data_IF_204575810080
#
_entry.id   IF_204575810080
#
_cell.length_a   1.000
_cell.length_b   1.000
_cell.length_c   1.000
_cell.angle_alpha   90.00
_cell.angle_beta   90.00
_cell.angle_gamma   90.00
#
_symmetry.space_group_name_H-M   'P 1'
#
loop_
_entity.id
_entity.type
_entity.pdbx_description
1 polymer ?
#
# COMPACT_ATOMS: atom_id res chain seq x y z
N UNK A 1 77.08 53.87 -7.47
CA UNK A 1 76.26 53.56 -8.25
C UNK A 1 75.86 51.96 -8.08
N UNK A 2 76.31 51.30 -7.32
CA UNK A 2 76.30 49.46 -6.50
C UNK A 2 74.72 49.73 -5.93
N UNK A 3 74.20 50.88 -5.33
CA UNK A 3 73.31 50.55 -4.19
C UNK A 3 71.89 50.33 -5.26
N UNK A 4 71.69 51.35 -6.51
CA UNK A 4 70.88 51.56 -7.45
C UNK A 4 71.03 49.93 -8.43
N UNK A 5 71.73 49.07 -8.64
CA UNK A 5 71.45 47.71 -9.00
C UNK A 5 71.04 46.64 -8.45
N UNK A 6 71.45 47.15 -6.87
CA UNK A 6 71.38 45.87 -5.89
C UNK A 6 69.54 45.40 -5.49
N UNK A 7 69.02 47.45 -5.85
CA UNK A 7 67.60 47.45 -5.83
C UNK A 7 67.46 47.34 -6.90
N UNK A 8 67.14 47.42 -7.92
CA UNK A 8 67.17 46.84 -9.71
C UNK A 8 66.43 45.01 -9.27
N UNK A 9 67.97 45.24 -9.13
CA UNK A 9 67.78 43.20 -9.12
C UNK A 9 66.99 42.50 -7.96
N UNK A 10 66.67 43.28 -6.66
CA UNK A 10 65.93 42.92 -5.92
C UNK A 10 64.26 43.20 -6.01
N UNK A 11 64.06 44.10 -6.36
CA UNK A 11 62.75 44.42 -7.17
C UNK A 11 62.95 44.21 -8.39
N UNK A 12 63.05 42.96 -9.46
CA UNK A 12 62.99 42.03 -10.25
C UNK A 12 62.64 40.81 -9.72
N UNK A 13 63.58 40.41 -8.83
CA UNK A 13 63.18 39.19 -8.23
C UNK A 13 62.16 39.29 -7.32
N UNK A 14 61.37 39.98 -6.83
CA UNK A 14 60.01 40.30 -5.90
C UNK A 14 59.05 40.30 -6.73
N UNK A 15 59.55 40.98 -8.39
CA UNK A 15 58.11 40.85 -9.17
C UNK A 15 57.98 39.84 -10.20
N UNK A 16 59.57 38.34 -10.05
CA UNK A 16 59.54 37.31 -10.21
C UNK A 16 58.60 36.14 -9.42
N UNK A 17 58.92 36.63 -8.13
CA UNK A 17 58.11 35.95 -6.98
C UNK A 17 56.88 35.77 -7.35
N UNK A 18 56.18 37.12 -7.55
CA UNK A 18 54.51 37.29 -7.75
C UNK A 18 54.00 36.69 -9.08
N UNK A 19 54.65 36.21 -10.22
CA UNK A 19 54.14 35.18 -10.63
C UNK A 19 54.39 33.92 -10.63
N UNK A 20 54.92 33.57 -9.82
CA UNK A 20 54.39 32.22 -8.65
C UNK A 20 52.88 32.09 -8.28
N UNK A 21 52.12 33.01 -9.00
CA UNK A 21 50.79 32.75 -8.39
C UNK A 21 50.40 31.18 -8.53
N UNK A 22 50.28 30.33 -7.29
CA UNK A 22 49.46 29.08 -7.23
C UNK A 22 48.48 28.75 -8.37
N UNK A 23 48.70 28.31 -9.35
CA UNK A 23 47.79 27.67 -10.13
C UNK A 23 46.86 26.80 -9.18
N UNK A 24 45.37 27.46 -8.80
CA UNK A 24 44.39 27.23 -7.84
C UNK A 24 43.98 26.13 -9.14
N UNK A 25 44.44 24.50 -8.12
CA UNK A 25 44.06 23.25 -9.08
C UNK A 25 42.39 23.16 -9.05
N UNK A 26 41.80 23.54 -9.69
CA UNK A 26 40.44 23.15 -10.31
C UNK A 26 39.84 22.13 -9.46
N UNK A 27 39.42 21.83 -8.16
CA UNK A 27 38.82 21.38 -7.64
C UNK A 27 37.72 20.69 -8.37
N UNK A 28 37.48 19.23 -8.96
CA UNK A 28 36.44 19.03 -9.35
C UNK A 28 36.01 18.18 -7.80
N UNK A 29 34.74 19.05 -7.68
CA UNK A 29 33.71 18.33 -6.60
C UNK A 29 32.72 17.24 -6.72
N UNK A 30 32.96 16.49 -6.31
CA UNK A 30 31.85 15.45 -6.45
C UNK A 30 30.89 15.24 -5.27
N UNK A 31 29.55 15.58 -6.12
CA UNK A 31 27.96 15.59 -5.08
C UNK A 31 27.70 14.52 -5.59
N UNK A 32 27.94 13.65 -4.28
CA UNK A 32 27.17 12.61 -4.28
C UNK A 32 25.93 12.28 -3.69
N UNK A 33 24.65 12.56 -4.09
CA UNK A 33 23.13 12.29 -3.79
C UNK A 33 23.05 10.51 -2.93
N UNK A 34 22.76 10.33 -2.04
CA UNK A 34 22.50 9.09 -1.40
C UNK A 34 21.13 8.95 -1.19
N UNK A 35 20.33 8.45 -1.91
CA UNK A 35 18.49 8.34 -1.45
C UNK A 35 18.66 7.17 -0.39
N UNK A 36 18.41 7.55 0.71
CA UNK A 36 18.09 6.30 2.08
C UNK A 36 16.57 5.39 1.28
N UNK A 37 16.73 4.33 0.62
CA UNK A 37 15.72 3.31 0.56
C UNK A 37 14.98 4.15 2.19
N UNK A 38 13.05 3.24 2.45
CA UNK A 38 12.61 3.83 3.36
C UNK A 38 12.76 2.35 4.26
N UNK A 39 12.66 2.38 5.69
CA UNK A 39 12.91 1.59 6.08
C UNK A 39 12.02 0.19 5.86
N UNK A 40 12.58 -0.78 5.30
CA UNK A 40 12.40 -2.40 4.86
C UNK A 40 11.62 -2.88 6.26
N UNK A 41 10.05 -2.98 6.04
CA UNK A 41 9.27 -3.44 6.95
C UNK A 41 10.06 -5.02 7.26
N UNK A 42 9.99 -5.43 8.41
CA UNK A 42 10.22 -6.88 8.60
C UNK A 42 9.61 -7.54 7.86
N UNK A 43 10.58 -8.55 7.09
CA UNK A 43 9.65 -9.86 6.33
C UNK A 43 10.29 -11.38 6.77
N UNK A 44 9.58 -12.06 6.47
CA UNK A 44 9.33 -13.44 6.02
C UNK A 44 9.99 -14.37 5.34
N UNK A 45 11.02 -14.80 5.15
CA UNK A 45 11.34 -15.11 3.88
C UNK A 45 11.40 -16.83 4.47
N UNK A 46 10.72 -17.09 3.21
CA UNK A 46 9.54 -18.25 3.39
C UNK A 46 9.56 -19.34 1.51
N UNK A 47 9.89 -20.69 1.51
CA UNK A 47 9.53 -20.69 0.27
C UNK A 47 8.11 -20.23 -1.12
N UNK A 48 8.53 -20.06 -1.95
CA UNK A 48 7.41 -19.36 -2.69
C UNK A 48 6.92 -20.85 -2.97
N UNK A 49 5.21 -20.34 -3.07
CA UNK A 49 3.91 -20.82 -3.66
C UNK A 49 3.56 -22.04 -2.62
N UNK A 50 4.38 -22.17 -1.15
CA UNK A 50 3.80 -23.04 -0.54
C UNK A 50 2.65 -22.56 0.91
N UNK A 51 1.79 -22.89 0.92
CA UNK A 51 1.29 -22.85 2.33
C UNK A 51 0.77 -23.43 3.41
N UNK A 52 0.98 -22.88 4.36
CA UNK A 52 1.34 -23.52 5.57
C UNK A 52 0.56 -24.61 6.50
N UNK A 53 -0.80 -23.74 5.33
CA UNK A 53 -2.05 -24.71 6.14
C UNK A 53 -2.12 -26.34 5.94
N UNK A 54 -2.58 -26.96 7.22
CA UNK A 54 -2.42 -28.48 6.99
C UNK A 54 -3.66 -29.02 6.34
N UNK A 55 -3.77 -29.21 5.43
CA UNK A 55 -5.44 -29.44 4.22
C UNK A 55 -5.43 -31.06 4.62
N UNK A 56 -4.80 -31.89 4.29
CA UNK A 56 -4.48 -33.65 4.19
C UNK A 56 -3.66 -34.13 5.55
N UNK A 57 -4.13 -35.45 5.79
CA UNK A 57 -3.28 -36.79 6.61
C UNK A 57 -3.18 -38.09 6.35
N UNK A 58 -2.00 -38.47 6.92
CA UNK A 58 -2.05 -39.95 6.15
C UNK A 58 -1.70 -40.42 7.51
N UNK A 59 -2.41 -41.46 8.39
CA UNK A 59 -2.32 -42.08 9.70
C UNK A 59 -2.13 -43.51 8.97
N UNK A 60 -0.91 -43.88 9.50
CA UNK A 60 -0.23 -44.66 9.46
C UNK A 60 -0.21 -45.58 10.97
N UNK A 61 -0.02 -47.35 10.83
CA UNK A 61 0.14 -47.85 12.15
C UNK A 61 0.83 -49.36 11.95
N UNK A 62 1.56 -50.06 13.11
CA UNK A 62 1.81 -51.15 13.02
C UNK A 62 1.73 -51.92 14.11
N UNK A 63 0.99 -53.30 14.30
CA UNK A 63 0.31 -53.63 15.12
C UNK A 63 0.43 -55.13 15.14
N UNK A 64 -0.18 -55.52 16.27
CA UNK A 64 -0.28 -57.22 16.79
C UNK A 64 -0.01 -58.18 15.58
N UNK A 65 0.83 -59.01 15.62
CA UNK A 65 1.01 -60.12 14.78
C UNK A 65 1.36 -59.53 13.18
N UNK A 66 2.33 -58.29 12.85
CA UNK A 66 3.04 -57.99 12.30
C UNK A 66 1.68 -57.43 11.21
N UNK A 67 0.76 -56.79 11.62
CA UNK A 67 -1.01 -56.08 10.96
C UNK A 67 -0.65 -54.49 10.97
N UNK A 68 -0.61 -54.10 9.46
CA UNK A 68 -0.44 -53.19 9.12
C UNK A 68 -1.88 -52.35 8.75
N UNK A 69 -1.81 -50.60 8.50
CA UNK A 69 -2.54 -49.99 7.84
C UNK A 69 -1.74 -48.37 7.58
N UNK A 70 -2.40 -48.05 6.67
CA UNK A 70 -2.38 -46.68 5.95
C UNK A 70 -3.58 -46.08 5.47
N UNK A 71 -3.88 -44.79 6.09
CA UNK A 71 -5.23 -44.38 5.39
C UNK A 71 -4.67 -43.30 4.93
N UNK A 72 -4.72 -42.23 4.22
CA UNK A 72 -5.06 -40.83 3.81
C UNK A 72 -5.88 -40.00 3.75
N UNK A 73 -6.50 -39.01 4.42
CA UNK A 73 -8.22 -38.07 4.60
C UNK A 73 -7.46 -36.90 4.50
N UNK A 74 -8.81 -35.85 3.99
CA UNK A 74 -8.82 -34.29 4.26
C UNK A 74 -9.90 -34.00 5.79
N UNK A 75 -10.23 -34.76 6.38
CA UNK A 75 -10.72 -34.72 7.59
C UNK A 75 -9.87 -34.53 8.69
N UNK A 76 -10.08 -34.13 9.66
CA UNK A 76 -9.48 -34.29 11.17
C UNK A 76 -10.35 -34.77 11.64
N UNK A 77 -10.46 -35.83 11.48
CA UNK A 77 -11.44 -36.99 11.62
C UNK A 77 -11.58 -38.22 10.67
N UNK A 78 -10.83 -39.12 11.41
CA UNK A 78 -11.00 -40.59 10.54
C UNK A 78 -11.01 -42.05 11.12
N UNK A 79 -11.78 -42.76 10.88
CA UNK A 79 -12.38 -43.86 11.26
C UNK A 79 -11.83 -44.98 10.48
N UNK A 80 -11.11 -46.06 11.58
CA UNK A 80 -9.96 -46.81 10.69
C UNK A 80 -10.99 -48.35 11.43
N UNK A 81 -11.38 -49.19 10.56
CA UNK A 81 -11.57 -50.78 10.86
C UNK A 81 -11.28 -51.83 10.84
N UNK A 82 -11.50 -52.88 11.65
CA UNK A 82 -10.64 -53.67 11.54
C UNK A 82 -9.57 -53.89 11.78
N UNK A 83 -9.26 -53.48 12.78
CA UNK A 83 -8.10 -53.38 13.81
C UNK A 83 -8.16 -54.29 14.88
N UNK A 84 -6.59 -55.32 14.95
CA UNK A 84 -7.06 -56.12 16.17
C UNK A 84 -7.01 -55.78 17.56
N UNK A 85 -7.30 -56.24 18.39
CA UNK A 85 -7.18 -55.67 19.90
C UNK A 85 -5.18 -55.84 20.21
N UNK A 86 -5.06 -54.69 21.18
CA UNK A 86 -3.46 -55.26 21.23
C UNK A 86 -2.49 -53.35 20.98
N UNK A 87 -1.43 -53.53 21.43
CA UNK A 87 -0.75 -52.18 21.17
C UNK A 87 -0.35 -52.03 19.48
N UNK A 88 -0.92 -50.63 19.26
CA UNK A 88 -0.48 -50.26 18.11
C UNK A 88 0.69 -49.11 17.96
N UNK A 89 1.51 -49.25 17.20
CA UNK A 89 2.32 -47.63 16.81
C UNK A 89 2.03 -47.23 15.90
N UNK A 90 1.38 -45.72 16.33
CA UNK A 90 0.44 -45.05 14.89
C UNK A 90 1.72 -43.76 14.43
N UNK A 91 1.87 -43.42 13.51
CA UNK A 91 2.20 -42.59 12.65
C UNK A 91 1.36 -41.36 12.13
N UNK A 92 0.97 -39.92 12.36
CA UNK A 92 0.11 -38.92 11.82
C UNK A 92 1.25 -38.29 11.31
N UNK A 93 1.36 -37.95 10.35
CA UNK A 93 1.22 -36.93 9.23
C UNK A 93 0.99 -36.07 8.28
N UNK A 94 0.76 -34.89 8.63
CA UNK A 94 -0.12 -33.64 8.36
C UNK A 94 0.54 -32.73 7.37
N UNK A 95 0.04 -32.91 5.81
CA UNK A 95 0.07 -31.95 4.68
C UNK A 95 -0.66 -31.10 4.13
N UNK A 96 0.20 -29.90 3.40
CA UNK A 96 -0.45 -28.91 3.14
C UNK A 96 -1.45 -28.94 1.42
N UNK A 97 -1.79 -28.06 0.44
CA UNK A 97 -2.59 -28.30 -0.37
C UNK A 97 -1.23 -28.78 -1.69
N UNK A 98 -0.19 -28.50 -1.25
CA UNK A 98 0.65 -29.08 -2.42
C UNK A 98 1.25 -30.18 -1.89
N UNK A 99 0.80 -31.07 -1.63
CA UNK A 99 1.23 -32.55 -0.83
C UNK A 99 2.46 -32.44 0.24
N UNK A 100 3.28 -31.10 0.28
CA UNK A 100 4.15 -31.19 1.27
C UNK A 100 4.13 -31.44 2.82
N UNK A 101 4.61 -32.58 3.41
CA UNK A 101 4.61 -32.48 4.75
C UNK A 101 5.19 -31.66 5.59
N UNK A 102 4.23 -30.86 6.76
CA UNK A 102 3.74 -30.20 7.88
C UNK A 102 4.59 -30.44 9.10
N UNK A 103 3.62 -31.32 9.31
CA UNK A 103 4.03 -31.91 10.69
C UNK A 103 3.42 -33.52 11.13
N UNK A 104 4.46 -34.11 11.63
CA UNK A 104 3.93 -35.43 12.52
C UNK A 104 3.83 -35.54 13.93
N UNK A 105 3.26 -36.89 14.10
CA UNK A 105 3.31 -37.31 15.52
C UNK A 105 3.35 -39.23 15.26
N UNK A 106 4.30 -39.27 15.97
CA UNK A 106 3.89 -40.87 16.72
C UNK A 106 4.18 -41.17 17.58
N UNK A 107 2.75 -41.99 18.25
CA UNK A 107 2.76 -42.32 19.46
C UNK A 107 2.11 -44.18 19.64
N UNK A 108 2.12 -44.56 20.37
CA UNK A 108 1.76 -45.80 21.03
C UNK A 108 0.11 -45.84 21.63
N UNK A 109 -0.57 -46.50 21.42
CA UNK A 109 -2.13 -46.37 21.73
C UNK A 109 -2.29 -48.01 21.64
N UNK A 110 -3.02 -48.58 22.77
CA UNK A 110 -3.32 -49.96 22.94
C UNK A 110 -4.99 -50.17 22.69
N UNK A 111 -5.08 -50.74 21.66
CA UNK A 111 -6.91 -50.50 21.43
C UNK A 111 -7.43 -51.97 22.41
N UNK A 112 -8.55 -52.01 22.65
CA UNK A 112 -9.46 -52.64 23.41
C UNK A 112 -10.79 -52.77 22.40
N UNK A 113 -11.60 -54.06 23.64
CA UNK A 113 -13.13 -54.28 22.53
C UNK A 113 -14.00 -52.84 22.78
N UNK A 114 -13.70 -52.34 23.76
CA UNK A 114 -14.47 -51.26 24.41
C UNK A 114 -14.01 -49.98 23.87
N UNK A 115 -14.89 -48.59 23.52
CA UNK A 115 -14.13 -47.12 23.54
C UNK A 115 -12.57 -46.97 23.02
N UNK A 116 -12.36 -47.01 21.57
CA UNK A 116 -10.83 -46.35 21.30
C UNK A 116 -11.25 -44.97 20.70
N UNK A 117 -10.99 -44.00 21.69
CA UNK A 117 -10.65 -42.68 20.93
C UNK A 117 -9.31 -42.20 21.00
N UNK A 118 -8.90 -41.54 20.48
CA UNK A 118 -7.07 -41.04 20.36
C UNK A 118 -7.88 -39.75 19.64
N UNK A 119 -7.02 -38.66 20.62
CA UNK A 119 -6.92 -37.65 20.03
C UNK A 119 -5.50 -37.06 19.82
N UNK A 120 -5.02 -36.64 18.81
CA UNK A 120 -3.36 -36.62 18.30
C UNK A 120 -3.25 -34.87 18.22
N UNK A 121 -2.24 -34.68 18.71
CA UNK A 121 -1.80 -33.44 18.13
C UNK A 121 -0.14 -33.08 17.73
N UNK A 122 -0.65 -32.88 16.44
CA UNK A 122 1.01 -32.80 15.61
C UNK A 122 2.01 -31.47 15.99
N UNK A 123 2.84 -32.08 16.29
CA UNK A 123 4.15 -31.13 17.39
C UNK A 123 5.55 -31.52 16.30
N UNK A 124 5.86 -32.25 16.37
CA UNK A 124 6.98 -32.26 15.48
C UNK A 124 7.00 -31.95 13.73
N UNK A 125 7.67 -31.20 13.55
CA UNK A 125 8.30 -30.67 12.26
C UNK A 125 9.01 -31.27 11.84
N UNK A 126 8.50 -32.02 10.30
CA UNK A 126 9.21 -32.85 9.27
C UNK A 126 10.22 -32.56 8.31
N UNK A 127 11.56 -33.03 8.09
CA UNK A 127 12.12 -32.99 7.18
C UNK A 127 13.06 -32.03 7.33
N UNK A 128 14.13 -31.75 5.59
CA UNK A 128 14.88 -30.74 5.75
C UNK A 128 14.33 -30.00 4.42
N UNK A 129 15.02 -28.58 4.54
CA UNK A 129 14.67 -27.68 3.46
C UNK A 129 16.36 -27.05 3.17
N UNK A 130 16.28 -26.42 1.89
CA UNK A 130 17.32 -25.81 1.66
C UNK A 130 17.11 -24.37 1.71
N UNK A 131 18.84 -23.67 2.21
CA UNK A 131 18.20 -22.33 2.20
C UNK A 131 19.25 -21.60 1.49
N UNK A 132 18.99 -20.34 0.76
CA UNK A 132 20.41 -19.56 -0.27
C UNK A 132 19.94 -18.28 -0.17
N UNK A 133 20.51 -17.50 0.80
CA UNK A 133 19.80 -15.97 1.15
C UNK A 133 21.17 -14.71 0.62
N UNK A 134 21.58 -14.19 0.02
CA UNK A 134 22.19 -13.38 -0.35
C UNK A 134 22.08 -12.15 0.51
N UNK A 135 23.03 -11.49 0.74
CA UNK A 135 23.34 -10.26 1.32
C UNK A 135 23.84 -9.43 0.69
N UNK A 136 23.80 -7.85 0.51
CA UNK A 136 24.04 -6.49 -0.29
C UNK A 136 24.26 -5.39 0.40
N UNK A 137 25.23 -5.12 0.51
CA UNK A 137 25.45 -3.42 1.34
C UNK A 137 25.88 -2.39 0.29
N UNK A 138 26.39 -2.48 -0.98
CA UNK A 138 26.23 -2.11 -2.42
C UNK A 138 27.64 -0.55 -2.47
N UNK A 139 28.23 -0.88 -1.37
CA UNK A 139 29.06 0.04 -1.18
C UNK A 139 30.43 -1.10 -0.50
N UNK A 140 31.64 -1.01 -2.16
CA UNK A 140 33.16 -1.96 -2.08
C UNK A 140 34.40 -0.73 -1.35
N UNK A 141 33.81 0.63 -0.59
CA UNK A 141 34.86 1.15 -0.22
C UNK A 141 35.43 1.35 1.06
N UNK A 142 34.71 0.21 1.88
CA UNK A 142 34.71 -0.38 3.02
C UNK A 142 35.75 -1.23 2.77
N UNK A 143 37.27 -0.68 3.55
CA UNK A 143 38.35 -1.60 3.91
C UNK A 143 38.00 -3.14 5.09
N UNK A 144 38.78 -3.91 5.18
CA UNK A 144 38.61 -4.74 5.90
C UNK A 144 37.23 -5.00 6.42
N UNK A 145 36.04 -5.70 5.62
CA UNK A 145 35.07 -5.98 5.87
C UNK A 145 34.95 -7.40 6.66
N UNK A 146 34.30 -7.42 8.03
CA UNK A 146 33.55 -8.49 7.95
C UNK A 146 31.97 -8.91 8.72
N UNK A 147 31.80 -9.54 8.21
CA UNK A 147 30.17 -10.86 8.00
C UNK A 147 30.00 -11.09 9.28
N UNK A 148 29.07 -10.67 10.17
CA UNK A 148 28.69 -11.89 11.00
C UNK A 148 27.62 -12.33 10.67
N UNK A 149 27.24 -13.33 10.79
CA UNK A 149 25.92 -14.07 10.81
C UNK A 149 25.36 -14.60 11.97
N UNK A 150 24.15 -14.74 12.71
CA UNK A 150 23.74 -15.60 13.79
C UNK A 150 22.46 -16.38 13.11
N UNK A 151 22.01 -17.42 13.91
CA UNK A 151 20.80 -18.21 13.29
C UNK A 151 20.46 -19.15 14.66
N UNK A 152 19.08 -18.47 15.10
CA UNK A 152 18.28 -18.91 16.08
C UNK A 152 17.14 -19.75 15.62
N UNK A 153 17.01 -21.08 15.98
CA UNK A 153 15.81 -21.70 16.00
C UNK A 153 14.91 -21.63 16.60
N UNK A 154 13.67 -21.41 16.45
CA UNK A 154 12.30 -21.06 17.46
C UNK A 154 12.19 -21.75 18.94
N UNK A 155 12.33 -20.84 20.07
CA UNK A 155 12.99 -21.83 21.35
C UNK A 155 14.28 -21.58 21.78
N UNK A 156 15.35 -21.62 20.74
CA UNK A 156 16.77 -21.73 21.62
C UNK A 156 17.65 -20.72 21.19
N UNK A 157 18.49 -20.54 21.85
CA UNK A 157 19.57 -19.45 21.27
C UNK A 157 20.22 -18.98 20.33
N UNK A 158 20.66 -18.35 20.15
CA UNK A 158 21.07 -17.35 18.22
C UNK A 158 22.85 -18.15 18.59
N UNK A 159 23.13 -19.15 17.79
CA UNK A 159 24.42 -19.84 17.51
C UNK A 159 25.15 -18.98 16.13
N UNK A 160 26.15 -18.62 16.21
CA UNK A 160 27.01 -17.94 14.93
C UNK A 160 27.33 -19.02 13.53
N UNK A 161 26.70 -18.78 12.35
CA UNK A 161 26.63 -19.30 11.26
C UNK A 161 28.03 -19.36 11.11
N UNK A 162 29.06 -21.02 11.17
CA UNK A 162 30.47 -21.00 10.41
C UNK A 162 30.83 -21.81 9.36
N UNK A 163 29.45 -22.61 8.71
CA UNK A 163 29.81 -23.07 7.91
C UNK A 163 28.74 -22.64 6.63
N UNK A 164 28.88 -23.08 5.44
CA UNK A 164 27.85 -22.31 3.98
C UNK A 164 27.46 -20.77 4.07
N UNK A 165 28.73 -19.76 4.76
CA UNK A 165 28.61 -18.69 4.59
C UNK A 165 29.74 -18.32 3.57
N UNK A 166 29.97 -17.10 2.66
CA UNK A 166 30.69 -17.17 1.84
C UNK A 166 30.70 -15.77 1.32
N UNK A 167 31.91 -14.89 1.43
CA UNK A 167 32.08 -13.49 1.57
C UNK A 167 32.63 -13.21 0.71
N UNK A 168 32.16 -11.86 -0.22
CA UNK A 168 32.64 -11.61 -1.26
C UNK A 168 33.03 -9.75 -1.13
N UNK A 169 33.60 -9.18 -0.64
CA UNK A 169 33.75 -8.32 -0.47
C UNK A 169 34.23 -7.54 -1.83
N UNK A 170 34.69 -8.13 -2.77
CA UNK A 170 35.17 -7.12 -4.15
C UNK A 170 33.43 -6.69 -4.90
N UNK A 171 32.65 -7.35 -4.64
CA UNK A 171 31.08 -7.35 -5.00
C UNK A 171 30.03 -6.56 -4.18
N UNK A 172 31.03 -6.65 -2.72
CA UNK A 172 30.02 -5.81 -1.80
C UNK A 172 28.98 -6.35 -1.31
N UNK A 173 29.14 -8.16 -1.04
CA UNK A 173 27.90 -8.86 -0.89
C UNK A 173 28.55 -10.22 0.01
N UNK A 174 27.16 -10.99 0.40
CA UNK A 174 27.63 -12.25 1.19
C UNK A 174 26.52 -13.51 1.05
N UNK A 175 27.02 -14.46 0.82
CA UNK A 175 25.51 -15.64 0.53
C UNK A 175 25.79 -16.43 1.58
N UNK A 176 24.91 -17.03 1.99
CA UNK A 176 24.34 -18.08 3.04
C UNK A 176 23.25 -18.83 2.36
N UNK A 177 24.58 -20.22 2.28
CA UNK A 177 23.60 -21.87 1.55
C UNK A 177 23.45 -22.98 3.18
N UNK A 178 22.65 -23.48 2.94
CA UNK A 178 22.61 -24.32 3.89
C UNK A 178 21.66 -25.46 3.86
N UNK A 179 21.70 -26.33 4.07
CA UNK A 179 20.69 -27.22 4.83
C UNK A 179 19.69 -27.23 5.86
N UNK A 180 18.70 -26.79 6.13
CA UNK A 180 18.01 -26.93 7.60
C UNK A 180 16.83 -27.72 8.09
N UNK A 181 16.44 -28.59 8.97
CA UNK A 181 15.51 -29.25 9.26
C UNK A 181 14.61 -28.07 9.30
N UNK A 182 13.14 -28.43 9.20
CA UNK A 182 12.44 -27.91 9.23
C UNK A 182 11.48 -27.36 10.18
N UNK A 183 11.36 -25.92 10.27
CA UNK A 183 11.35 -24.77 11.27
C UNK A 183 11.19 -23.80 10.88
N UNK A 184 10.78 -22.84 12.13
CA UNK A 184 11.20 -21.12 12.23
C UNK A 184 12.42 -20.85 13.04
N UNK A 185 13.08 -19.95 12.21
CA UNK A 185 14.16 -19.65 12.48
C UNK A 185 14.12 -17.94 12.40
N UNK A 186 15.06 -17.14 13.07
CA UNK A 186 15.84 -16.18 12.66
C UNK A 186 16.96 -16.04 12.30
N UNK A 187 17.19 -15.23 11.69
CA UNK A 187 18.58 -14.83 11.20
C UNK A 187 19.03 -13.62 11.44
N UNK A 188 19.89 -13.59 12.80
CA UNK A 188 20.47 -12.21 12.73
C UNK A 188 21.86 -11.55 12.27
N UNK A 189 21.80 -10.57 11.81
CA UNK A 189 23.34 -10.40 10.71
C UNK A 189 23.68 -8.94 11.21
N UNK A 190 25.73 -8.90 10.98
CA UNK A 190 25.99 -7.71 11.62
C UNK A 190 26.93 -7.64 10.71
N UNK A 191 27.28 -6.45 9.88
CA UNK A 191 28.64 -5.79 9.08
C UNK A 191 29.71 -4.68 9.92
N UNK A 192 30.54 -5.00 9.84
CA UNK A 192 31.46 -4.82 10.41
C UNK A 192 32.76 -4.00 9.35
N UNK A 193 33.38 -3.04 9.71
CA UNK A 193 34.24 -2.51 8.58
C UNK A 193 35.37 -1.99 9.82
N UNK A 194 36.97 -2.58 9.86
CA UNK A 194 37.85 -2.26 10.70
C UNK A 194 37.36 -2.59 12.57
N UNK A 195 37.09 -3.21 12.85
CA UNK A 195 36.10 -3.02 13.96
C UNK A 195 35.23 -2.50 14.55
N UNK A 196 34.84 -1.85 13.57
CA UNK A 196 33.39 -1.04 13.68
C UNK A 196 32.33 -1.39 13.15
N UNK A 197 31.17 -1.10 13.74
CA UNK A 197 29.90 -2.14 13.52
C UNK A 197 29.18 -0.79 12.59
N UNK A 198 29.02 -1.20 11.34
CA UNK A 198 28.69 -0.64 9.92
C UNK A 198 27.14 -0.79 9.94
N UNK A 199 26.62 -1.90 10.12
CA UNK A 199 24.98 -2.20 10.27
C UNK A 199 24.56 -3.46 10.55
N UNK A 200 23.27 -3.89 10.66
CA UNK A 200 22.78 -5.05 11.05
C UNK A 200 21.67 -4.84 10.67
N UNK A 201 20.55 -6.07 11.10
CA UNK A 201 19.23 -6.49 11.00
C UNK A 201 18.76 -8.20 11.34
N UNK A 202 17.55 -7.97 11.28
CA UNK A 202 17.04 -9.68 11.94
C UNK A 202 15.62 -10.04 10.86
N UNK A 203 15.93 -10.98 9.91
CA UNK A 203 15.22 -11.33 9.63
C UNK A 203 14.47 -12.57 9.87
N UNK A 204 13.34 -13.11 9.56
CA UNK A 204 12.63 -14.45 10.05
C UNK A 204 12.28 -15.14 8.95
N UNK A 205 12.94 -16.32 9.26
CA UNK A 205 13.14 -17.57 7.72
C UNK A 205 12.16 -18.73 8.34
N UNK A 206 11.74 -18.99 7.27
CA UNK A 206 10.65 -20.16 7.28
C UNK A 206 11.17 -21.60 6.06
N UNK A 207 11.58 -22.93 6.95
CA UNK A 207 12.54 -23.87 6.21
C UNK A 207 10.97 -24.98 6.11
N UNK A 208 10.60 -25.36 5.32
CA UNK A 208 9.53 -26.46 4.76
C UNK A 208 10.75 -27.85 3.79
N UNK A 209 9.45 -28.87 4.24
CA UNK A 209 10.88 -30.29 4.23
C UNK A 209 10.55 -30.14 2.02
N UNK A 210 11.75 -30.82 1.72
CA UNK A 210 12.31 -31.02 0.03
C UNK A 210 11.94 -29.37 -0.22
N UNK A 211 11.97 -28.44 0.28
CA UNK A 211 12.12 -26.28 -0.60
C UNK A 211 13.15 -26.04 -0.13
N UNK A 212 13.15 -25.63 -1.39
CA UNK A 212 14.10 -24.29 -0.86
C UNK A 212 13.51 -22.68 -0.67
N UNK A 213 14.22 -22.19 0.85
CA UNK A 213 13.99 -20.72 0.88
C UNK A 213 15.25 -20.17 0.66
N UNK A 214 14.72 -18.87 -0.85
CA UNK A 214 15.74 -17.55 -1.23
C UNK A 214 15.18 -16.67 -1.11
N UNK A 215 16.06 -15.44 -0.82
CA UNK A 215 15.73 -14.62 -1.10
C UNK A 215 17.42 -13.08 -1.13
N UNK A 216 17.12 -12.12 -0.99
CA UNK A 216 17.89 -11.17 -0.78
C UNK A 216 18.13 -9.72 0.16
N UNK A 217 18.81 -9.69 0.88
CA UNK A 217 18.85 -8.34 1.91
C UNK A 217 19.64 -7.57 1.86
N UNK A 218 19.31 -6.81 1.36
CA UNK A 218 20.04 -5.01 1.04
C UNK A 218 20.49 -4.98 2.77
N UNK A 219 21.52 -3.98 3.20
CA UNK A 219 22.10 -3.79 4.25
C UNK A 219 22.52 -2.49 4.33
N UNK A 220 21.67 -1.60 4.68
CA UNK A 220 21.74 -0.20 4.44
C UNK A 220 22.72 -0.25 5.50
N UNK A 221 24.25 0.54 5.15
CA UNK A 221 25.11 1.35 5.95
C UNK A 221 24.65 2.51 6.10
N UNK A 222 24.94 2.54 7.75
CA UNK A 222 24.79 4.07 8.31
C UNK A 222 25.79 4.73 7.40
N UNK A 223 26.48 5.62 6.87
CA UNK A 223 27.66 6.00 6.77
C UNK A 223 27.43 7.91 7.98
N UNK A 224 27.97 7.30 8.79
CA UNK A 224 28.51 9.16 9.62
C UNK A 224 29.18 9.74 9.07
N UNK A 225 29.28 10.42 7.84
CA UNK A 225 29.87 10.68 7.56
C UNK A 225 30.44 12.21 8.66
N UNK A 226 31.14 12.75 8.58
CA UNK A 226 32.25 13.53 9.55
C UNK A 226 31.78 14.83 9.15
N UNK A 227 30.43 15.78 9.85
CA UNK A 227 29.91 16.54 9.69
C UNK A 227 29.92 17.32 8.26
N UNK A 228 28.44 16.70 7.64
CA UNK A 228 28.13 17.01 6.66
C UNK A 228 28.06 18.85 5.98
N UNK A 229 29.05 18.91 5.73
CA UNK A 229 28.38 20.16 4.17
C UNK A 229 27.22 19.30 3.22
N UNK A 230 25.91 18.97 3.70
CA UNK A 230 25.63 18.90 2.98
C UNK A 230 23.95 18.93 3.09
N UNK A 231 23.16 18.63 1.55
CA UNK A 231 21.93 19.07 1.39
C UNK A 231 21.16 17.94 2.15
N UNK A 232 19.93 19.15 3.04
CA UNK A 232 19.07 18.16 3.52
C UNK A 232 18.52 18.54 2.88
N UNK A 233 17.61 17.12 1.90
CA UNK A 233 16.12 16.61 1.31
C UNK A 233 15.06 16.11 2.20
N UNK A 234 14.39 17.21 2.45
CA UNK A 234 13.32 16.80 3.04
C UNK A 234 11.72 16.77 2.24
N UNK A 235 11.27 15.99 2.23
CA UNK A 235 10.09 15.38 1.18
C UNK A 235 8.56 15.37 2.42
N UNK A 236 7.78 16.38 1.40
CA UNK A 236 6.88 16.74 2.06
C UNK A 236 5.32 16.35 1.47
N UNK A 237 5.61 15.27 0.49
CA UNK A 237 4.48 14.66 -0.53
C UNK A 237 4.17 13.90 0.23
N UNK A 238 2.66 13.87 0.17
CA UNK A 238 2.01 12.54 0.82
C UNK A 238 1.01 12.33 -0.01
N UNK A 239 -0.17 11.01 0.01
CA UNK A 239 -0.97 10.34 -0.95
C UNK A 239 -2.17 11.50 -1.01
N UNK A 240 -2.69 11.44 -2.31
CA UNK A 240 -3.86 11.79 -2.16
C UNK A 240 -5.14 11.76 -1.30
N UNK A 241 -5.76 12.83 -1.07
CA UNK A 241 -7.05 12.70 -0.21
C UNK A 241 -8.25 11.62 -0.77
N UNK A 242 -8.56 10.99 -0.11
CA UNK A 242 -9.71 9.93 -0.42
C UNK A 242 -10.90 9.89 0.50
N UNK A 243 -12.53 10.30 0.30
CA UNK A 243 -13.13 9.79 1.33
C UNK A 243 -14.41 9.07 0.93
N UNK A 244 -15.43 9.75 1.38
CA UNK A 244 -17.01 9.71 0.77
C UNK A 244 -18.02 10.78 1.05
N UNK A 245 -18.90 10.91 0.09
CA UNK A 245 -19.85 11.81 0.05
C UNK A 245 -21.21 11.38 1.23
N UNK A 246 -21.10 11.83 2.00
CA UNK A 246 -22.63 11.78 2.63
C UNK A 246 -23.59 12.51 2.70
N UNK A 247 -25.10 12.30 3.23
CA UNK A 247 -25.79 13.16 3.17
C UNK A 247 -27.06 13.19 1.58
N UNK A 248 -26.46 12.79 0.33
CA UNK A 248 -26.90 12.00 -0.38
C UNK A 248 -27.50 10.86 -0.95
N UNK A 249 -29.17 11.35 -1.13
CA UNK A 249 -29.91 9.89 -1.88
C UNK A 249 -29.92 9.90 -3.26
N UNK A 250 -29.69 8.44 -3.71
CA UNK A 250 -29.52 8.48 -4.57
C UNK A 250 -30.89 9.22 -5.71
N UNK A 251 -32.10 8.95 -4.96
CA UNK A 251 -33.01 10.19 -5.44
C UNK A 251 -33.56 11.22 -4.87
N UNK A 252 -33.40 12.38 -5.32
CA UNK A 252 -33.76 14.03 -4.60
C UNK A 252 -34.92 14.63 -5.37
N UNK A 253 -35.44 15.10 -5.00
CA UNK A 253 -36.56 15.98 -5.43
C UNK A 253 -35.92 17.61 -5.87
N UNK A 254 -36.20 18.26 -7.10
CA UNK A 254 -35.56 18.99 -7.86
C UNK A 254 -36.18 20.46 -7.27
N UNK A 255 -35.32 21.57 -7.42
CA UNK A 255 -35.03 23.09 -7.01
C UNK A 255 -35.25 23.32 -4.98
N UNK A 256 -35.01 21.76 -5.05
CA UNK A 256 -35.03 21.51 -2.81
C UNK A 256 -33.72 21.65 -2.64
N UNK A 257 -33.29 22.24 -1.81
CA UNK A 257 -32.21 22.41 -0.95
C UNK A 257 -31.79 21.31 -0.48
N UNK A 258 -30.65 20.27 -0.64
CA UNK A 258 -30.18 19.01 -0.49
C UNK A 258 -28.58 19.35 0.24
N UNK A 259 -28.25 18.50 1.47
CA UNK A 259 -27.22 19.17 2.32
C UNK A 259 -26.58 17.71 2.62
N UNK A 260 -25.25 18.13 1.79
CA UNK A 260 -23.77 17.36 1.78
C UNK A 260 -23.10 17.66 2.69
N UNK A 261 -22.41 16.20 3.17
CA UNK A 261 -20.70 16.37 3.51
C UNK A 261 -19.25 15.74 3.41
N UNK A 262 -18.72 15.62 2.88
CA UNK A 262 -17.15 15.20 2.98
C UNK A 262 -16.88 14.56 4.26
N UNK A 263 -16.18 13.03 4.49
CA UNK A 263 -16.02 12.29 5.22
C UNK A 263 -14.50 11.52 4.81
N UNK A 264 -13.70 12.49 5.67
CA UNK A 264 -12.02 11.91 4.73
C UNK A 264 -12.11 9.86 5.55
N UNK A 265 -11.34 9.03 4.95
CA UNK A 265 -11.39 8.14 4.79
C UNK A 265 -9.62 7.47 4.81
N UNK A 266 -9.05 7.95 4.21
CA UNK A 266 -7.33 8.16 3.82
C UNK A 266 -6.74 9.36 3.12
N UNK A 267 -5.69 9.40 3.33
CA UNK A 267 -4.54 10.04 2.54
C UNK A 267 -4.58 11.34 2.93
N UNK A 268 -3.98 12.67 2.38
CA UNK A 268 -3.56 13.82 2.79
C UNK A 268 -2.81 14.69 4.30
N UNK A 269 -2.46 12.88 5.04
CA UNK A 269 -2.04 13.28 6.48
C UNK A 269 -3.08 13.98 7.37
N UNK A 270 -2.25 14.09 8.56
CA UNK A 270 -3.47 15.20 9.85
C UNK A 270 -3.80 16.71 10.00
N UNK A 271 -3.21 16.93 8.21
CA UNK A 271 -3.97 18.33 8.29
C UNK A 271 -5.57 18.60 7.87
N UNK A 272 -5.93 19.56 8.13
CA UNK A 272 -7.24 20.35 7.90
C UNK A 272 -7.63 20.47 6.43
N UNK A 273 -8.81 19.86 5.68
CA UNK A 273 -8.89 19.97 4.31
C UNK A 273 -10.09 20.81 3.89
N UNK A 274 -8.78 21.30 2.64
CA UNK A 274 -9.62 22.43 2.09
C UNK A 274 -10.26 21.23 0.86
N UNK A 275 -11.76 21.50 0.91
CA UNK A 275 -12.86 20.79 -0.46
C UNK A 275 -13.94 21.98 -0.95
N UNK A 276 -14.05 21.58 -2.53
CA UNK A 276 -14.78 22.04 -3.29
C UNK A 276 -15.52 21.68 -3.94
N UNK A 277 -16.96 22.02 -4.22
CA UNK A 277 -17.86 21.42 -4.94
C UNK A 277 -18.04 21.38 -5.93
N UNK A 278 -18.56 20.56 -6.76
CA UNK A 278 -18.88 20.86 -8.46
C UNK A 278 -20.04 19.61 -8.35
N UNK A 279 -21.32 20.79 -9.63
CA UNK A 279 -22.35 20.04 -10.01
C UNK A 279 -21.92 19.70 -11.64
N UNK A 280 -22.13 18.52 -12.38
CA UNK A 280 -21.43 18.30 -13.30
C UNK A 280 -20.35 19.21 -13.95
N UNK A 281 -19.36 19.27 -13.23
CA UNK A 281 -17.95 20.13 -13.44
C UNK A 281 -18.36 21.62 -13.05
N UNK A 282 -19.37 21.82 -12.87
CA UNK A 282 -19.57 23.77 -12.35
C UNK A 282 -19.47 23.46 -11.11
N UNK A 283 -18.41 24.69 -10.75
CA UNK A 283 -18.02 25.12 -8.89
C UNK A 283 -19.04 25.66 -8.19
N UNK A 284 -19.79 25.06 -6.88
CA UNK A 284 -21.17 25.56 -6.34
C UNK A 284 -20.14 26.27 -5.33
N UNK A 285 -18.81 25.73 -4.52
CA UNK A 285 -18.38 26.18 -3.55
C UNK A 285 -17.57 25.53 -2.50
N UNK A 286 -16.83 25.92 -1.14
CA UNK A 286 -16.20 25.22 -0.45
C UNK A 286 -16.34 24.67 1.10
N UNK A 287 -17.35 25.30 1.08
CA UNK A 287 -18.47 24.90 2.66
C UNK A 287 -18.29 23.02 2.80
N UNK A 288 -18.00 22.75 4.03
CA UNK A 288 -18.11 21.28 4.31
C UNK A 288 -18.81 21.72 5.64
N UNK A 289 -20.39 21.35 6.50
CA UNK A 289 -21.25 20.97 5.33
C UNK A 289 -21.54 21.89 4.11
N UNK A 290 -22.03 20.90 2.99
CA UNK A 290 -22.70 22.16 1.64
C UNK A 290 -23.74 21.57 1.40
N UNK A 291 -24.57 22.92 1.35
CA UNK A 291 -26.45 22.84 0.71
C UNK A 291 -26.42 23.11 -1.03
N UNK A 292 -26.74 22.72 -1.77
CA UNK A 292 -27.35 22.95 -3.31
C UNK A 292 -28.63 22.21 -3.38
N UNK A 293 -28.86 22.85 -4.35
CA UNK A 293 -30.41 22.60 -5.32
C UNK A 293 -30.06 22.20 -6.88
N UNK A 294 -30.68 21.52 -7.61
CA UNK A 294 -30.59 21.47 -8.86
C UNK A 294 -31.83 21.27 -9.99
N UNK A 295 -32.21 21.20 -10.96
CA UNK A 295 -33.23 20.69 -11.90
C UNK A 295 -33.20 19.32 -12.27
N UNK A 296 -34.45 19.31 -12.66
CA UNK A 296 -34.96 17.50 -13.18
C UNK A 296 -33.47 17.04 -13.58
N UNK A 297 -33.30 15.70 -13.76
CA UNK A 297 -32.50 15.32 -14.42
C UNK A 297 -31.70 14.34 -13.55
N UNK A 298 -30.09 13.14 -14.43
CA UNK A 298 -29.23 12.80 -13.71
C UNK A 298 -28.28 13.75 -13.40
N UNK A 299 -27.54 13.72 -12.24
CA UNK A 299 -26.28 14.57 -12.28
C UNK A 299 -25.38 13.78 -11.41
N UNK A 300 -23.92 14.35 -11.59
CA UNK A 300 -23.04 14.18 -10.98
C UNK A 300 -22.27 14.60 -9.62
N UNK A 301 -22.35 15.06 -8.99
CA UNK A 301 -21.43 15.46 -7.53
C UNK A 301 -20.21 15.28 -7.35
N UNK A 302 -19.26 15.91 -7.47
CA UNK A 302 -17.90 15.95 -7.60
C UNK A 302 -17.00 16.89 -6.50
N UNK A 303 -16.55 16.17 -4.84
CA UNK A 303 -15.69 16.62 -4.35
C UNK A 303 -14.56 16.49 -4.41
N UNK A 304 -13.97 17.62 -4.97
CA UNK A 304 -12.41 18.04 -5.00
C UNK A 304 -11.69 18.30 -3.47
N UNK A 305 -10.92 17.38 -2.72
CA UNK A 305 -10.25 17.74 -1.84
C UNK A 305 -8.79 17.93 -1.71
N UNK A 306 -8.26 18.38 -0.77
CA UNK A 306 -6.83 18.19 -0.57
C UNK A 306 -6.28 18.95 0.94
N UNK A 307 -5.53 19.46 0.95
CA UNK A 307 -4.37 19.40 2.18
C UNK A 307 -3.50 20.36 2.05
N UNK A 308 -2.74 21.17 2.99
CA UNK A 308 -1.57 21.92 2.54
C UNK A 308 -0.71 21.45 1.63
N UNK A 309 -0.15 20.17 1.87
CA UNK A 309 0.48 18.98 1.48
C UNK A 309 1.03 18.69 0.13
N UNK A 310 2.02 18.94 -0.18
CA UNK A 310 2.18 17.97 -1.98
C UNK A 310 1.63 17.31 -2.20
N UNK A 311 0.88 16.62 -3.12
CA UNK A 311 0.10 15.51 -3.74
C UNK A 311 -0.80 15.04 -2.74
N UNK A 312 -1.60 15.99 -1.95
CA UNK A 312 -2.29 15.18 -1.32
C UNK A 312 -3.86 15.51 -2.22
N UNK A 313 -3.95 16.34 -3.58
CA UNK A 313 -5.08 16.43 -4.35
C UNK A 313 -5.78 15.28 -4.91
N UNK A 314 -7.24 14.87 -3.96
CA UNK A 314 -7.80 13.96 -4.56
C UNK A 314 -9.45 13.98 -4.73
N UNK A 315 -10.20 13.43 -5.71
CA UNK A 315 -11.30 13.47 -6.03
C UNK A 315 -12.09 12.56 -5.69
N UNK A 316 -14.08 12.92 -5.15
CA UNK A 316 -14.75 11.66 -5.00
C UNK A 316 -16.40 12.09 -5.37
N UNK A 317 -16.39 11.37 -6.17
CA UNK A 317 -18.04 11.08 -7.40
C UNK A 317 -19.46 10.62 -6.33
N UNK A 318 -20.09 11.59 -6.83
CA UNK A 318 -21.52 10.12 -6.45
C UNK A 318 -22.87 10.99 -7.41
N UNK A 319 -22.83 10.04 -8.02
CA UNK A 319 -24.40 10.13 -9.51
C UNK A 319 -25.12 10.18 -8.65
N UNK A 320 -26.60 10.69 -9.05
CA UNK A 320 -27.74 10.86 -8.36
C UNK A 320 -28.58 11.20 -9.55
N UNK A 321 -30.24 11.05 -9.08
CA UNK A 321 -31.51 11.45 -9.83
C UNK A 321 -32.21 12.40 -9.08
N UNK A 322 -32.38 13.83 -9.71
CA UNK A 322 -33.31 14.73 -9.06
C UNK A 322 -34.44 14.56 -10.09
N UNK A 323 -35.59 13.90 -9.70
CA UNK A 323 -37.03 14.07 -9.86
C UNK A 323 -38.53 14.03 -9.13
N UNK A 324 -39.06 14.17 -9.55
CA UNK A 324 -40.68 14.14 -8.61
C UNK A 324 -41.07 12.88 -8.81
N UNK A 325 -40.52 12.05 -9.31
CA UNK A 325 -41.59 10.57 -9.32
C UNK A 325 -41.58 10.00 -7.53
N UNK A 326 -40.66 10.52 -6.91
CA UNK A 326 -40.42 10.23 -5.32
C UNK A 326 -42.09 11.07 -4.77
N UNK A 327 -42.58 11.62 -5.30
CA UNK A 327 -43.46 12.31 -4.94
C UNK A 327 -45.19 11.65 -5.12
N UNK A 328 -44.91 10.83 -5.76
CA UNK A 328 -46.34 9.93 -5.87
C UNK A 328 -47.19 10.84 -6.17
N UNK A 329 -47.07 11.35 -7.45
CA UNK A 329 -48.22 12.14 -8.18
C UNK A 329 -48.66 13.59 -7.56
N UNK A 330 -48.08 13.78 -6.60
CA UNK A 330 -48.66 15.38 -6.02
C UNK A 330 -48.01 16.23 -7.01
N UNK A 331 -48.29 17.49 -7.57
CA UNK A 331 -47.99 18.33 -8.38
C UNK A 331 -46.89 19.09 -7.65
N UNK A 332 -45.65 19.38 -8.12
CA UNK A 332 -45.09 20.82 -6.70
C UNK A 332 -44.69 21.21 -7.95
N UNK A 333 -44.69 22.99 -7.22
CA UNK A 333 -44.23 23.92 -7.86
C UNK A 333 -42.84 24.05 -8.55
N UNK A 334 -42.40 23.76 -9.60
CA UNK A 334 -41.40 24.00 -9.86
C UNK A 334 -40.90 25.74 -9.64
N UNK A 335 -41.53 26.49 -10.32
CA UNK A 335 -40.98 27.72 -11.01
C UNK A 335 -42.53 28.61 -11.15
N UNK A 336 -41.67 29.77 -10.78
CA UNK A 336 -43.16 31.08 -10.55
C UNK A 336 -42.22 32.16 -11.59
N UNK A 337 -43.32 32.69 -12.33
CA UNK A 337 -42.95 33.46 -13.68
C UNK A 337 -44.07 34.44 -13.40
N UNK A 338 -43.15 35.58 -13.46
CA UNK A 338 -44.46 37.10 -13.34
C UNK A 338 -44.28 38.10 -14.35
N UNK A 339 -45.26 38.89 -15.05
CA UNK A 339 -45.04 39.78 -16.09
C UNK A 339 -44.18 40.42 -15.84
N UNK A 340 -43.50 40.94 -17.29
CA UNK A 340 -41.69 41.58 -17.19
C UNK A 340 -40.53 41.03 -16.51
N UNK A 341 -40.84 39.91 -15.88
CA UNK A 341 -39.49 39.22 -15.58
C UNK A 341 -38.94 38.65 -17.32
N UNK A 342 -37.38 38.61 -17.08
CA UNK A 342 -36.57 38.27 -17.97
C UNK A 342 -36.26 36.67 -17.87
N UNK A 343 -36.49 36.01 -19.35
CA UNK A 343 -35.79 34.56 -19.15
C UNK A 343 -34.35 34.86 -18.94
N UNK A 344 -33.40 33.39 -19.24
CA UNK A 344 -32.10 33.62 -19.45
C UNK A 344 -31.42 34.26 -19.95
N UNK A 345 -32.27 34.11 -21.60
CA UNK A 345 -31.98 35.02 -22.95
C UNK A 345 -32.11 36.73 -22.78
N UNK A 346 -32.81 36.69 -21.15
CA UNK A 346 -32.56 38.63 -21.51
C UNK A 346 -34.26 39.07 -21.88
N UNK A 347 -35.25 38.00 -22.54
CA UNK A 347 -36.73 38.03 -23.00
C UNK A 347 -37.48 38.45 -21.74
N UNK A 348 -38.42 39.47 -22.21
CA UNK A 348 -39.29 39.30 -21.16
C UNK A 348 -40.95 38.93 -21.48
N UNK A 349 -41.18 38.06 -20.33
CA UNK A 349 -42.57 37.26 -20.26
C UNK A 349 -43.54 38.46 -20.24
N UNK A 350 -44.78 38.33 -21.25
CA UNK A 350 -45.97 38.94 -21.39
C UNK A 350 -47.10 38.11 -20.58
N UNK A 351 -47.06 38.22 -19.35
CA UNK A 351 -48.13 38.10 -18.85
C UNK A 351 -49.03 38.85 -18.14
N UNK A 352 -49.15 40.10 -18.49
CA UNK A 352 -50.06 41.59 -18.26
C UNK A 352 -51.83 40.82 -18.73
N UNK A 353 -52.70 40.71 -18.26
CA UNK A 353 -53.75 40.36 -18.72
C UNK A 353 -54.08 38.90 -19.45
N UNK A 354 -53.30 38.00 -19.00
CA UNK A 354 -53.48 36.69 -19.76
C UNK A 354 -54.90 36.44 -20.14
N UNK A 355 -55.11 36.09 -21.24
CA UNK A 355 -56.78 35.92 -21.78
C UNK A 355 -56.56 34.23 -21.95
N UNK A 356 -55.24 33.61 -22.74
CA UNK A 356 -55.40 32.16 -23.03
C UNK A 356 -54.16 31.89 -22.92
N UNK A 357 -54.03 30.26 -22.94
CA UNK A 357 -53.10 29.81 -23.24
C UNK A 357 -53.05 27.67 -23.78
N UNK A 358 -52.31 27.50 -24.79
CA UNK A 358 -52.48 26.21 -25.24
C UNK A 358 -51.02 25.88 -25.41
N UNK A 359 -51.22 24.59 -25.04
CA UNK A 359 -50.21 23.52 -25.27
C UNK A 359 -49.88 23.52 -26.93
N UNK A 360 -49.15 23.39 -27.33
CA UNK A 360 -48.71 22.74 -28.67
C UNK A 360 -48.22 21.56 -29.16
N UNK A 361 -48.04 20.89 -30.03
CA UNK A 361 -47.70 19.77 -30.09
C UNK A 361 -46.58 19.25 -30.46
N UNK A 362 -44.98 20.28 -30.28
CA UNK A 362 -44.12 19.96 -30.31
C UNK A 362 -43.78 20.39 -28.73
N UNK A 363 -44.82 20.76 -27.91
CA UNK A 363 -44.52 21.00 -26.50
C UNK A 363 -44.16 22.40 -26.06
N UNK A 364 -44.38 23.45 -26.91
CA UNK A 364 -44.24 24.54 -26.89
C UNK A 364 -45.79 25.05 -26.30
N UNK A 365 -45.52 26.59 -25.22
CA UNK A 365 -46.36 27.50 -25.02
C UNK A 365 -46.66 28.13 -25.61
N UNK A 366 -48.00 28.31 -25.98
CA UNK A 366 -48.29 29.51 -27.08
C UNK A 366 -49.70 30.69 -26.36
N UNK A 367 -48.58 31.39 -25.56
CA UNK A 367 -49.54 32.22 -24.60
C UNK A 367 -50.40 33.38 -25.43
N UNK A 368 -51.42 34.06 -25.15
CA UNK A 368 -52.13 35.20 -25.12
C UNK A 368 -52.07 36.42 -24.08
N UNK A 369 -51.97 37.63 -24.46
CA UNK A 369 -52.08 38.56 -23.29
C UNK A 369 -52.76 40.05 -24.09
N UNK A 370 -52.61 40.60 -23.22
CA UNK A 370 -52.93 42.20 -23.70
C UNK A 370 -51.47 42.75 -24.46
N UNK A 371 -50.32 42.34 -24.56
CA UNK A 371 -48.86 42.80 -25.02
C UNK A 371 -49.20 41.88 -26.55
N UNK A 372 -50.07 40.70 -26.38
CA UNK A 372 -49.67 40.30 -27.57
C UNK A 372 -49.47 38.92 -27.49
N UNK A 373 -49.31 37.82 -28.63
CA UNK A 373 -49.09 36.26 -28.40
C UNK A 373 -47.66 35.78 -28.08
N UNK A 374 -47.10 35.16 -27.53
CA UNK A 374 -46.04 35.13 -26.70
C UNK A 374 -45.53 33.08 -26.84
N UNK A 375 -44.53 32.90 -27.75
CA UNK A 375 -44.05 31.59 -27.67
C UNK A 375 -43.48 31.25 -26.94
N UNK A 376 -43.44 30.11 -26.03
CA UNK A 376 -42.48 29.47 -24.75
C UNK A 376 -42.24 28.31 -24.91
N UNK A 377 -41.29 27.87 -24.25
CA UNK A 377 -40.76 26.53 -24.16
C UNK A 377 -40.22 25.95 -23.28
N UNK A 378 -40.67 24.98 -22.19
CA UNK A 378 -39.74 23.91 -21.31
C UNK A 378 -38.51 24.05 -21.47
N UNK A 379 -37.16 24.49 -21.22
CA UNK A 379 -36.11 24.06 -20.51
C UNK A 379 -35.69 23.69 -19.39
N UNK A 380 -35.05 22.26 -19.02
CA UNK A 380 -34.71 22.44 -17.48
C UNK A 380 -35.11 23.04 -16.32
N UNK A 381 -36.58 22.60 -16.11
CA UNK A 381 -37.87 23.30 -15.34
C UNK A 381 -37.74 24.31 -15.46
N UNK A 382 -37.35 25.51 -16.58
CA UNK A 382 -37.48 26.92 -16.41
C UNK A 382 -38.38 27.10 -17.69
N UNK A 383 -39.52 28.11 -17.66
CA UNK A 383 -39.74 28.53 -18.86
C UNK A 383 -38.87 29.49 -19.70
N UNK A 384 -39.22 29.53 -21.32
CA UNK A 384 -37.63 30.26 -22.08
C UNK A 384 -38.45 30.84 -23.18
N UNK A 385 -38.43 32.01 -23.14
CA UNK A 385 -39.48 32.40 -24.58
C UNK A 385 -38.88 32.25 -26.09
#
# INVERSE_FOLDING_TARGET
MKKSTIFKIGLLLLLLLSLLGCEEEKGVAILRLRMNPLPQEARTLYPEGQGLTITGYTVSGDGPNDSKFSVSTNSSQVEINGLTVGTWDLEVTGYNQQGTAIAKKELSHHLTSRDNFLEVVLSDLVGEGSVDIGFYWNDIAYPDIEFKLELRGQGGDYERVTNGLTLSPTTASARYQATLPCGSYDIAFTLYSQNEKLAGGVEALRILDNCATTGDIIIVVNKEASEPTGLKIVSSVVDPVGGVIEGLSDVILPHTSTTVSFSRTHGGGIQDLQIAWFLDGTYLGDANPFSFSTHTGTHRLDALVKTQLLGSVGTVSKTFRASVEANNGEPCRVSLVSDGEKDSNGEEFWLTNLTDFKFLHDGRILIASSKGLQLCEIRRDSLQV
#
